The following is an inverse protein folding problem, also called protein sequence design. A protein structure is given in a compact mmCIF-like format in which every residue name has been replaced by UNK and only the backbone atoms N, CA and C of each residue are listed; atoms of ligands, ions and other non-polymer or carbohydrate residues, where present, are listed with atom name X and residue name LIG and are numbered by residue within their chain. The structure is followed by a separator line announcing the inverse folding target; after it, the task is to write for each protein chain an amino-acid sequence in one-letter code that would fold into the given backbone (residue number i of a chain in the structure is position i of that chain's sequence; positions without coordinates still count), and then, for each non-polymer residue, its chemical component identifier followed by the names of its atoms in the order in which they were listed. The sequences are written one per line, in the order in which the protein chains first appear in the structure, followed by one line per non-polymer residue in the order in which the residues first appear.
data_IF_828401349109
#
_entry.id   IF_828401349109
#
_cell.length_a   1.000
_cell.length_b   1.000
_cell.length_c   1.000
_cell.angle_alpha   90.00
_cell.angle_beta   90.00
_cell.angle_gamma   90.00
#
_symmetry.space_group_name_H-M   'P 1'
#
loop_
_entity.id
_entity.type
_entity.pdbx_description
1 polymer ?
#
# COMPACT_ATOMS: atom_id res chain seq x y z
N UNK A 1 -15.55 60.65 21.98
CA UNK A 1 -15.96 59.99 20.49
C UNK A 1 -15.00 59.12 20.94
N UNK A 2 -15.00 58.35 21.18
CA UNK A 2 -13.79 57.26 21.28
C UNK A 2 -14.47 55.75 21.07
N UNK A 3 -14.00 55.24 19.62
CA UNK A 3 -14.88 53.86 18.95
C UNK A 3 -13.95 53.00 19.89
N UNK A 4 -14.20 51.49 20.53
CA UNK A 4 -14.43 50.55 21.08
C UNK A 4 -13.38 49.59 19.65
N UNK A 5 -12.35 50.18 19.77
CA UNK A 5 -11.20 48.56 19.55
C UNK A 5 -11.51 47.40 18.41
N UNK A 6 -11.04 47.53 17.93
CA UNK A 6 -11.01 46.21 16.87
C UNK A 6 -10.73 44.87 17.17
N UNK A 7 -10.14 44.24 18.59
CA UNK A 7 -9.53 43.71 19.21
C UNK A 7 -9.94 42.12 19.18
N UNK A 8 -11.45 42.46 19.40
CA UNK A 8 -12.23 41.06 19.53
C UNK A 8 -12.37 40.56 18.82
N UNK A 9 -12.01 41.09 16.84
CA UNK A 9 -12.42 40.19 15.94
C UNK A 9 -11.33 39.59 15.62
N UNK A 10 -10.16 40.01 16.17
CA UNK A 10 -8.80 39.42 15.85
C UNK A 10 -8.71 37.82 16.72
N UNK A 11 -9.29 38.34 18.08
CA UNK A 11 -9.21 37.11 19.18
C UNK A 11 -10.42 35.51 18.72
N UNK A 12 -11.39 36.25 17.42
CA UNK A 12 -12.22 35.31 17.43
C UNK A 12 -11.91 34.23 15.76
N UNK A 13 -10.77 35.25 14.84
CA UNK A 13 -9.96 34.98 14.18
C UNK A 13 -9.14 33.46 14.35
N UNK A 14 -8.39 33.50 15.73
CA UNK A 14 -7.23 32.77 16.04
C UNK A 14 -7.85 31.45 16.63
N UNK A 15 -9.28 31.45 17.44
CA UNK A 15 -9.96 30.56 18.03
C UNK A 15 -10.05 29.29 16.85
N UNK A 16 -10.69 29.68 15.11
CA UNK A 16 -10.82 29.36 14.34
C UNK A 16 -10.19 28.28 14.01
N UNK A 17 -8.27 28.93 13.39
CA UNK A 17 -7.68 28.37 13.46
C UNK A 17 -7.44 27.47 14.50
N UNK A 18 -7.25 27.11 15.53
CA UNK A 18 -6.75 26.96 16.60
C UNK A 18 -7.67 24.74 16.26
N UNK A 19 -9.20 25.57 16.09
CA UNK A 19 -9.99 24.59 15.88
C UNK A 19 -9.67 23.40 14.69
N UNK A 20 -9.31 24.38 13.77
CA UNK A 20 -8.59 23.34 12.25
C UNK A 20 -7.40 22.80 12.56
N UNK A 21 -6.25 22.89 13.33
CA UNK A 21 -5.56 22.47 13.52
C UNK A 21 -5.50 21.01 14.41
N UNK A 22 -6.66 21.19 15.32
CA UNK A 22 -7.57 20.10 16.38
C UNK A 22 -7.74 19.05 15.75
N UNK A 23 -8.17 19.31 14.79
CA UNK A 23 -9.59 18.37 13.45
C UNK A 23 -8.58 17.28 12.99
N UNK A 24 -7.43 17.35 13.09
CA UNK A 24 -6.26 16.07 12.39
C UNK A 24 -5.46 15.81 13.16
N UNK A 25 -5.78 15.82 14.53
CA UNK A 25 -5.46 14.76 15.47
C UNK A 25 -6.49 13.64 15.37
N UNK A 26 -6.30 12.30 15.25
CA UNK A 26 -7.05 10.80 15.37
C UNK A 26 -7.95 10.77 16.50
N UNK A 27 -9.15 12.10 16.24
CA UNK A 27 -10.12 11.72 17.17
C UNK A 27 -10.97 10.24 16.30
N UNK A 28 -10.65 9.37 17.26
CA UNK A 28 -11.46 8.41 16.81
C UNK A 28 -12.91 8.62 16.94
N UNK A 29 -14.26 8.89 16.26
CA UNK A 29 -15.50 8.99 16.30
C UNK A 29 -15.43 7.76 15.92
N UNK A 30 -15.74 6.69 17.22
CA UNK A 30 -16.35 5.09 17.37
C UNK A 30 -17.10 5.52 16.60
N UNK A 31 -16.88 4.98 15.24
CA UNK A 31 -18.07 4.81 14.42
C UNK A 31 -18.08 3.75 13.79
N UNK A 32 -19.22 2.66 14.39
CA UNK A 32 -19.17 1.07 14.21
C UNK A 32 -19.26 0.59 15.78
N UNK A 33 -20.56 -0.36 15.49
CA UNK A 33 -21.13 -1.77 16.68
C UNK A 33 -19.73 -2.13 17.52
N UNK A 34 -20.30 -2.88 17.67
CA UNK A 34 -18.85 -4.50 18.59
C UNK A 34 -18.58 -4.85 17.35
N UNK A 35 -17.04 -4.83 18.02
CA UNK A 35 -16.24 -5.32 16.99
C UNK A 35 -16.54 -6.92 16.62
N UNK A 36 -16.03 -7.80 15.68
CA UNK A 36 -16.69 -8.95 16.11
C UNK A 36 -15.39 -9.75 16.56
N UNK A 37 -15.69 -10.98 17.23
CA UNK A 37 -14.59 -12.23 17.42
C UNK A 37 -13.89 -12.49 16.38
N UNK A 38 -12.27 -12.00 16.65
CA UNK A 38 -11.07 -11.96 16.41
C UNK A 38 -10.62 -13.75 15.84
N UNK A 39 -11.34 -14.65 16.87
CA UNK A 39 -10.68 -15.92 16.59
C UNK A 39 -11.65 -15.98 15.26
N UNK A 40 -13.09 -16.26 15.10
CA UNK A 40 -14.01 -16.84 13.78
C UNK A 40 -13.29 -15.95 12.56
N UNK A 41 -13.56 -14.43 12.70
CA UNK A 41 -12.88 -13.79 11.37
C UNK A 41 -11.70 -14.33 11.04
N UNK A 42 -10.58 -14.90 12.05
CA UNK A 42 -9.56 -15.31 11.51
C UNK A 42 -9.54 -16.42 10.61
N UNK A 43 -10.01 -17.43 11.06
CA UNK A 43 -11.06 -18.85 10.88
C UNK A 43 -11.39 -18.60 9.42
N UNK A 44 -12.28 -17.90 9.33
CA UNK A 44 -12.67 -17.66 7.86
C UNK A 44 -12.50 -16.95 6.95
N UNK A 45 -11.33 -15.92 6.89
CA UNK A 45 -10.04 -15.70 6.41
C UNK A 45 -9.04 -16.55 5.66
N UNK A 46 -8.49 -17.06 6.92
CA UNK A 46 -8.07 -18.60 6.22
C UNK A 46 -7.95 -19.35 5.17
N UNK A 47 -9.68 -20.16 5.50
CA UNK A 47 -10.35 -20.84 4.64
C UNK A 47 -10.67 -20.51 3.22
N UNK A 48 -11.37 -18.96 2.86
CA UNK A 48 -11.26 -18.21 2.57
C UNK A 48 -10.13 -17.84 1.22
N UNK A 49 -8.85 -17.71 1.89
CA UNK A 49 -7.45 -17.08 1.17
C UNK A 49 -6.67 -18.65 0.80
N UNK A 50 -7.34 -19.59 1.39
CA UNK A 50 -6.70 -20.73 1.05
C UNK A 50 -7.46 -21.46 -0.65
N UNK A 51 -8.79 -21.08 -0.82
CA UNK A 51 -9.11 -21.08 -1.51
C UNK A 51 -9.17 -20.84 -3.39
N UNK A 52 -8.70 -19.13 -2.84
CA UNK A 52 -8.30 -18.00 -3.38
C UNK A 52 -7.28 -18.87 -5.24
N UNK A 53 -7.98 -18.39 -6.26
CA UNK A 53 -7.08 -19.31 -7.67
C UNK A 53 -6.28 -18.04 -8.21
N UNK A 54 -6.95 -16.87 -7.71
CA UNK A 54 -6.38 -15.68 -8.71
C UNK A 54 -6.32 -14.76 -7.96
N UNK A 55 -5.67 -13.42 -7.50
CA UNK A 55 -4.94 -12.38 -6.98
C UNK A 55 -4.82 -11.27 -7.70
N UNK A 56 -5.31 -9.81 -7.10
CA UNK A 56 -4.31 -8.88 -7.52
C UNK A 56 -3.84 -8.05 -6.55
N UNK A 57 -2.62 -7.89 -6.39
CA UNK A 57 -1.67 -8.09 -5.23
C UNK A 57 -1.06 -6.84 -5.25
N UNK A 58 -1.11 -5.66 -4.39
CA UNK A 58 0.02 -4.81 -4.37
C UNK A 58 0.76 -4.73 -3.15
N UNK A 59 1.91 -4.54 -3.50
CA UNK A 59 3.38 -5.17 -2.15
C UNK A 59 4.05 -3.80 -1.92
N UNK A 60 4.11 -2.84 -0.87
CA UNK A 60 5.04 -2.04 -0.41
C UNK A 60 5.67 -2.34 0.46
N UNK A 61 7.22 -2.20 0.88
CA UNK A 61 8.27 -1.82 1.59
C UNK A 61 8.26 -0.64 2.22
N UNK A 62 8.10 -0.46 3.64
CA UNK A 62 7.90 0.36 4.33
C UNK A 62 9.66 0.87 5.41
N UNK A 63 10.25 1.27 4.96
CA UNK A 63 11.64 1.48 5.05
C UNK A 63 12.49 0.37 4.52
N UNK A 64 13.60 0.16 5.32
CA UNK A 64 14.84 -0.88 4.85
C UNK A 64 14.42 -2.33 5.16
N UNK A 65 14.20 -3.05 4.70
CA UNK A 65 14.61 -4.63 4.97
C UNK A 65 16.03 -5.28 4.12
N UNK A 66 16.58 -5.65 5.22
CA UNK A 66 18.10 -5.91 5.60
C UNK A 66 17.83 -7.61 3.56
N UNK A 67 18.50 -7.57 2.95
CA UNK A 67 18.23 -8.38 2.21
C UNK A 67 17.11 -8.35 0.57
N UNK A 68 16.18 -7.66 1.26
CA UNK A 68 15.27 -7.36 0.52
C UNK A 68 15.12 -6.53 -0.38
N UNK A 69 15.06 -6.62 -1.64
CA UNK A 69 15.24 -5.53 -2.56
C UNK A 69 14.23 -5.11 -2.90
N UNK A 70 12.98 -5.54 -3.15
CA UNK A 70 11.60 -5.17 -3.60
C UNK A 70 11.16 -3.52 -2.95
N UNK A 71 10.97 -2.35 -3.08
CA UNK A 71 10.10 -1.79 -2.70
C UNK A 71 8.58 -1.49 -2.65
N UNK A 72 8.19 -2.01 -4.40
CA UNK A 72 7.09 -1.91 -4.36
C UNK A 72 6.77 -2.72 -5.44
N UNK A 73 5.74 -3.81 -5.52
CA UNK A 73 5.10 -4.66 -6.45
C UNK A 73 3.76 -4.43 -6.77
N UNK A 74 3.28 -4.71 -7.24
CA UNK A 74 1.98 -4.54 -8.18
C UNK A 74 1.55 -5.53 -9.16
N UNK A 75 0.91 -6.50 -8.97
CA UNK A 75 0.53 -7.68 -10.17
C UNK A 75 -0.47 -8.51 -9.91
N UNK A 76 -0.77 -8.91 -11.04
CA UNK A 76 -2.04 -10.03 -11.00
C UNK A 76 -1.32 -11.55 -10.62
N UNK A 77 -1.77 -12.61 -10.07
CA UNK A 77 -1.46 -13.65 -9.65
C UNK A 77 -1.84 -14.65 -10.00
N UNK A 78 -1.95 -15.63 -10.60
CA UNK A 78 -3.12 -17.02 -10.54
C UNK A 78 -1.70 -18.18 -10.10
N UNK A 79 -3.39 -19.52 -10.01
CA UNK A 79 -2.35 -21.05 -9.76
C UNK A 79 -3.54 -21.70 -10.35
N UNK A 80 -4.23 -21.40 -11.50
CA UNK A 80 -5.14 -22.27 -12.52
C UNK A 80 -5.36 -21.20 -13.22
N UNK A 81 -5.12 -22.09 -14.43
CA UNK A 81 -4.92 -23.68 -14.85
C UNK A 81 -3.39 -23.77 -14.52
N UNK A 82 -2.10 -23.10 -14.28
CA UNK A 82 -1.02 -23.26 -13.88
C UNK A 82 -0.69 -21.98 -12.66
N UNK A 83 0.63 -21.82 -12.40
CA UNK A 83 1.42 -20.89 -11.45
C UNK A 83 1.77 -19.73 -12.76
N UNK A 84 1.28 -18.73 -12.45
CA UNK A 84 1.61 -17.74 -13.85
C UNK A 84 1.18 -16.22 -12.64
N UNK A 85 2.20 -15.76 -12.90
CA UNK A 85 2.32 -14.04 -12.39
C UNK A 85 3.06 -13.24 -13.89
N UNK A 86 1.80 -11.48 -13.30
CA UNK A 86 2.74 -9.95 -14.39
C UNK A 86 2.49 -9.16 -13.44
N UNK A 87 3.16 -8.04 -13.61
CA UNK A 87 3.25 -6.80 -12.92
C UNK A 87 4.27 -5.57 -13.17
N UNK A 88 4.48 -5.03 -12.32
CA UNK A 88 5.32 -4.80 -12.09
C UNK A 88 5.86 -3.70 -10.77
N UNK A 89 7.04 -3.49 -10.63
CA UNK A 89 7.74 -2.85 -9.47
C UNK A 89 8.10 -1.94 -9.61
N UNK A 90 9.40 -1.75 -8.13
CA UNK A 90 10.70 -0.67 -8.09
C UNK A 90 11.72 -1.71 -7.11
N UNK A 91 12.74 -2.12 -7.78
CA UNK A 91 13.71 -2.75 -6.90
C UNK A 91 14.74 -1.60 -6.69
N UNK A 92 15.70 -2.27 -5.69
CA UNK A 92 16.69 -1.48 -5.39
C UNK A 92 17.68 -2.15 -6.54
N UNK A 93 18.79 -1.08 -6.70
CA UNK A 93 19.65 -2.19 -7.40
C UNK A 93 21.12 -1.41 -6.67
N UNK A 94 22.01 -1.55 -5.97
CA UNK A 94 22.55 -0.83 -5.22
C UNK A 94 22.28 -0.16 -4.45
N UNK A 95 22.35 1.34 -4.65
CA UNK A 95 22.34 2.45 -4.38
C UNK A 95 20.64 3.10 -5.39
N UNK A 96 20.63 2.43 -6.56
CA UNK A 96 19.99 3.34 -7.08
C UNK A 96 18.28 2.21 -7.45
N UNK A 97 17.23 3.24 -7.50
CA UNK A 97 15.73 2.89 -7.94
C UNK A 97 15.74 2.16 -9.29
N UNK A 98 15.40 0.98 -9.85
CA UNK A 98 14.77 0.86 -11.01
C UNK A 98 13.35 0.06 -11.16
N UNK A 99 12.78 0.51 -12.20
CA UNK A 99 11.55 0.07 -12.18
C UNK A 99 11.26 -1.15 -13.14
N UNK A 100 10.67 -2.34 -12.60
CA UNK A 100 10.53 -3.43 -13.52
C UNK A 100 9.27 -3.80 -13.95
N UNK A 101 8.92 -4.61 -14.71
CA UNK A 101 7.98 -5.29 -15.97
C UNK A 101 8.52 -6.64 -15.24
N UNK A 102 7.47 -7.66 -14.75
CA UNK A 102 7.72 -9.18 -14.36
C UNK A 102 6.45 -10.11 -15.37
N UNK A 103 7.24 -10.99 -16.03
CA UNK A 103 6.12 -12.17 -16.21
C UNK A 103 6.72 -13.20 -15.34
N UNK A 104 5.75 -13.83 -14.67
CA UNK A 104 5.86 -15.47 -14.37
C UNK A 104 5.61 -16.21 -15.52
N UNK A 105 5.83 -17.29 -15.87
CA UNK A 105 5.26 -18.10 -17.11
C UNK A 105 5.81 -19.55 -17.22
N UNK A 106 5.58 -20.76 -17.20
CA UNK A 106 5.88 -22.18 -17.27
C UNK A 106 7.18 -22.17 -15.80
N UNK A 107 6.23 -21.30 -14.96
CA UNK A 107 7.81 -21.55 -13.76
C UNK A 107 8.80 -20.76 -13.82
N UNK A 108 9.40 -20.00 -14.90
CA UNK A 108 10.52 -18.73 -14.72
C UNK A 108 10.02 -17.57 -14.98
N UNK A 109 10.69 -16.73 -14.65
CA UNK A 109 11.01 -15.55 -14.25
C UNK A 109 11.73 -14.65 -15.45
N UNK A 110 10.63 -13.85 -16.43
CA UNK A 110 11.10 -13.11 -17.04
C UNK A 110 10.85 -11.52 -16.65
N UNK A 111 12.15 -10.39 -16.71
CA UNK A 111 11.76 -9.21 -16.44
C UNK A 111 12.32 -8.32 -17.28
N UNK A 112 11.74 -7.03 -17.58
CA UNK A 112 12.57 -5.96 -18.41
C UNK A 112 12.80 -5.14 -17.27
N UNK A 113 13.93 -4.23 -17.29
CA UNK A 113 14.83 -3.51 -16.79
C UNK A 113 14.40 -1.97 -17.41
N UNK A 114 13.96 -2.40 -18.77
CA UNK A 114 14.03 -1.06 -19.67
C UNK A 114 13.01 -1.08 -20.78
N UNK A 115 11.78 -0.65 -21.19
CA UNK A 115 11.06 -0.61 -21.80
C UNK A 115 9.94 -1.99 -21.73
N UNK A 116 10.14 -2.98 -22.39
CA UNK A 116 9.91 -3.76 -23.01
C UNK A 116 10.47 -5.17 -23.10
N UNK A 117 11.87 -4.90 -23.09
CA UNK A 117 12.81 -5.98 -23.79
C UNK A 117 12.99 -7.02 -22.34
N UNK A 118 11.99 -8.48 -22.03
CA UNK A 118 12.47 -9.28 -21.10
C UNK A 118 13.53 -9.87 -21.52
N UNK A 119 14.03 -10.44 -20.44
CA UNK A 119 15.69 -11.19 -19.93
C UNK A 119 14.75 -12.12 -19.53
N UNK A 120 14.94 -13.36 -19.68
CA UNK A 120 15.23 -14.87 -18.76
C UNK A 120 15.95 -14.63 -17.70
N UNK A 121 15.60 -14.55 -16.27
CA UNK A 121 16.27 -14.70 -15.25
C UNK A 121 16.15 -16.41 -14.48
N UNK A 122 15.80 -17.22 -15.35
CA UNK A 122 15.61 -18.62 -14.73
C UNK A 122 14.53 -18.52 -14.30
N UNK A 123 14.54 -19.82 -13.29
CA UNK A 123 13.23 -20.30 -12.42
C UNK A 123 12.55 -19.48 -10.89
N UNK A 124 11.35 -19.21 -11.31
CA UNK A 124 11.13 -18.47 -10.37
C UNK A 124 10.94 -19.16 -8.53
#
# INVERSE_FOLDING_TARGET
MQTPRPILAVLALLAIAAALVGGCSSSSKQSGGSLPDAATLLKQSSQATKNLKSVHLVLSVNGKIKHLPVKTLTGDLTTTPATAAKGSGTISFGDTDVDVKFVVDGGDLYAALSGDNYADYGPA
#
